data_IF_908652731584
#
_entry.id   IF_908652731584
#
_cell.length_a   1.000
_cell.length_b   1.000
_cell.length_c   1.000
_cell.angle_alpha   90.00
_cell.angle_beta   90.00
_cell.angle_gamma   90.00
#
_symmetry.space_group_name_H-M   'P 1'
#
loop_
_entity.id
_entity.type
_entity.pdbx_description
1 polymer ?
#
# COMPACT_ATOMS: atom_id res chain seq x y z
N UNK A 1 1.09 2.72 20.51
CA UNK A 1 -0.38 1.29 20.83
C UNK A 1 0.01 0.79 22.41
N UNK A 2 0.65 0.45 23.43
CA UNK A 2 -0.16 -0.31 24.30
C UNK A 2 -0.92 0.32 25.60
N UNK A 3 -0.35 1.79 25.64
CA UNK A 3 -0.88 2.29 26.09
C UNK A 3 -2.71 3.34 25.98
N UNK A 4 -2.77 2.88 24.77
CA UNK A 4 -4.45 3.85 24.91
C UNK A 4 -5.16 3.10 23.14
N UNK A 5 -4.78 1.92 22.97
CA UNK A 5 -5.45 1.19 21.85
C UNK A 5 -5.94 0.01 22.52
N UNK A 6 -5.39 -0.76 23.56
CA UNK A 6 -5.91 -1.74 23.98
C UNK A 6 -7.02 -1.84 24.34
N UNK A 7 -8.22 -2.76 23.50
CA UNK A 7 -9.47 -3.08 23.46
C UNK A 7 -10.21 -2.14 22.29
N UNK A 8 -9.38 -1.58 21.52
CA UNK A 8 -10.23 -0.61 20.78
C UNK A 8 -9.61 -1.14 19.14
N UNK A 9 -10.45 -1.01 18.21
CA UNK A 9 -10.21 -1.06 16.68
C UNK A 9 -9.14 0.35 16.35
N UNK A 10 -8.09 -0.19 16.02
CA UNK A 10 -7.04 0.92 15.29
C UNK A 10 -7.20 0.87 14.02
N UNK A 11 -6.69 2.00 13.40
CA UNK A 11 -6.06 2.10 12.13
C UNK A 11 -5.27 2.69 11.88
N UNK A 12 -4.29 1.49 11.06
CA UNK A 12 -2.88 1.85 10.70
C UNK A 12 -2.42 1.99 8.86
N UNK A 13 -2.22 3.42 8.93
CA UNK A 13 -1.99 3.54 7.47
C UNK A 13 -1.36 4.71 7.37
N UNK A 14 -0.41 4.80 5.80
CA UNK A 14 0.74 5.54 6.10
C UNK A 14 -0.31 7.24 5.23
N UNK A 15 0.33 7.90 5.20
CA UNK A 15 -0.01 9.42 4.76
C UNK A 15 -0.33 9.33 3.13
N UNK A 16 0.39 8.76 2.35
CA UNK A 16 0.56 7.78 1.38
C UNK A 16 -0.39 6.74 0.81
N UNK A 17 -1.48 6.22 1.62
CA UNK A 17 -2.24 5.33 1.64
C UNK A 17 -3.71 5.93 1.57
N UNK A 18 -4.54 5.46 1.11
CA UNK A 18 -5.77 5.03 1.14
C UNK A 18 -7.01 4.03 1.29
N UNK A 19 -7.21 3.42 2.32
CA UNK A 19 -7.91 2.65 2.30
C UNK A 19 -9.55 2.38 2.53
N UNK A 20 -9.53 1.17 0.86
CA UNK A 20 -11.03 0.89 0.73
C UNK A 20 -11.40 -0.48 1.32
N UNK A 21 -12.62 -0.40 1.38
CA UNK A 21 -13.20 -1.70 1.88
C UNK A 21 -14.53 -2.02 1.44
N UNK A 22 -15.31 -3.17 1.43
CA UNK A 22 -16.07 -3.56 1.01
C UNK A 22 -17.47 -2.50 1.55
N UNK A 23 -17.85 -2.07 0.21
CA UNK A 23 -19.52 -1.23 0.52
C UNK A 23 -19.16 0.29 1.03
N UNK A 24 -17.87 0.52 0.91
CA UNK A 24 -17.13 2.11 0.85
C UNK A 24 -17.97 3.15 0.62
N UNK A 25 -18.78 3.00 -0.51
CA UNK A 25 -19.06 3.90 -1.47
C UNK A 25 -20.52 4.42 -0.66
N UNK A 26 -20.78 3.45 0.20
CA UNK A 26 -22.44 3.52 0.90
C UNK A 26 -22.49 3.63 2.21
N UNK A 27 -21.40 3.09 2.28
CA UNK A 27 -21.27 2.89 4.32
C UNK A 27 -20.17 3.15 5.40
N UNK A 28 -19.78 3.79 6.06
CA UNK A 28 -18.80 4.30 6.57
C UNK A 28 -18.51 3.05 7.33
N UNK A 29 -17.02 3.29 7.41
CA UNK A 29 -16.22 2.57 8.40
C UNK A 29 -16.59 1.75 9.59
N UNK A 30 -17.54 2.19 10.26
CA UNK A 30 -17.93 2.02 11.63
C UNK A 30 -19.00 0.62 11.26
N UNK A 31 -19.84 0.40 10.18
CA UNK A 31 -20.14 -0.99 9.71
C UNK A 31 -19.68 -1.96 9.20
N UNK A 32 -18.62 -1.44 8.78
CA UNK A 32 -17.51 -2.31 8.08
C UNK A 32 -17.12 -3.15 9.68
N UNK A 33 -16.60 -2.39 10.49
CA UNK A 33 -15.93 -2.96 11.72
C UNK A 33 -16.79 -3.84 12.34
N UNK A 34 -18.27 -3.49 12.20
CA UNK A 34 -19.56 -3.98 13.21
C UNK A 34 -19.63 -5.02 12.50
N UNK A 35 -19.42 -5.39 11.05
CA UNK A 35 -19.46 -6.46 10.20
C UNK A 35 -18.55 -7.64 10.66
N UNK A 36 -17.15 -6.85 10.89
CA UNK A 36 -15.90 -8.20 11.42
C UNK A 36 -16.12 -8.65 12.65
N UNK A 37 -16.15 -7.43 13.76
CA UNK A 37 -16.24 -7.65 14.65
C UNK A 37 -17.38 -9.30 15.00
N UNK A 38 -18.71 -8.92 14.50
CA UNK A 38 -20.00 -9.61 14.45
C UNK A 38 -19.47 -11.28 13.86
N UNK A 39 -18.53 -11.43 13.26
CA UNK A 39 -17.79 -12.47 12.38
C UNK A 39 -16.48 -13.11 13.38
N UNK A 40 -16.37 -12.11 14.96
CA UNK A 40 -15.33 -12.47 15.34
C UNK A 40 -14.08 -12.21 15.11
N UNK A 41 -13.86 -11.56 14.26
CA UNK A 41 -12.32 -11.41 13.59
C UNK A 41 -12.20 -10.16 14.48
N UNK A 42 -10.68 -10.01 14.34
CA UNK A 42 -10.00 -9.18 15.23
C UNK A 42 -8.67 -8.09 13.93
N UNK A 43 -8.84 -8.39 12.71
CA UNK A 43 -7.52 -7.91 11.83
C UNK A 43 -8.41 -8.15 10.64
N UNK A 44 -8.10 -7.21 9.82
CA UNK A 44 -8.41 -7.10 8.38
C UNK A 44 -6.90 -7.15 7.69
N UNK A 45 -6.75 -7.84 6.35
CA UNK A 45 -5.78 -7.81 6.01
C UNK A 45 -5.83 -6.75 4.44
N UNK A 46 -4.81 -6.16 4.42
CA UNK A 46 -5.14 -5.41 2.54
C UNK A 46 -4.02 -5.57 1.73
N UNK A 47 -4.12 -6.19 0.28
CA UNK A 47 -3.23 -5.89 -0.22
C UNK A 47 -3.00 -4.40 -0.84
N UNK A 48 -2.00 -3.82 -1.62
CA UNK A 48 -1.88 -2.66 -2.26
C UNK A 48 -1.81 -2.84 -3.29
N UNK A 49 -2.47 -1.67 -3.84
CA UNK A 49 -1.93 -1.33 -5.68
C UNK A 49 -1.17 -0.33 -5.38
N UNK A 50 0.12 0.00 -5.77
CA UNK A 50 0.55 1.08 -6.21
C UNK A 50 0.15 1.86 -7.43
N UNK A 51 -0.17 3.08 -7.28
CA UNK A 51 -0.80 3.43 -7.62
C UNK A 51 -0.23 5.07 -8.34
N UNK A 52 -0.07 5.24 -10.15
CA UNK A 52 0.89 5.94 -10.43
C UNK A 52 -0.15 6.85 -11.80
N UNK A 53 0.65 8.02 -12.40
CA UNK A 53 0.22 8.91 -13.53
C UNK A 53 0.41 7.91 -14.99
N UNK A 54 -0.09 8.69 -15.66
CA UNK A 54 0.31 8.13 -17.00
C UNK A 54 1.32 9.47 -17.62
N UNK A 55 1.86 9.60 -16.57
CA UNK A 55 3.49 11.10 -17.05
C UNK A 55 4.40 10.16 -16.65
N UNK A 56 5.50 10.45 -16.38
CA UNK A 56 7.23 10.35 -15.83
C UNK A 56 7.12 10.56 -14.59
N UNK A 57 7.36 9.55 -13.59
CA UNK A 57 7.26 9.92 -12.14
C UNK A 57 7.35 11.07 -11.33
N UNK A 58 8.63 11.44 -12.08
CA UNK A 58 9.04 13.16 -11.77
C UNK A 58 8.13 14.46 -11.96
N UNK A 59 7.70 14.16 -13.29
CA UNK A 59 6.47 14.89 -13.80
C UNK A 59 4.56 14.97 -13.38
N UNK A 60 4.60 13.34 -12.12
CA UNK A 60 3.36 13.35 -11.72
C UNK A 60 2.30 14.42 -11.30
N UNK A 61 3.17 15.41 -10.41
CA UNK A 61 2.23 16.89 -10.56
C UNK A 61 1.03 16.80 -9.55
N UNK A 62 1.71 16.28 -8.39
CA UNK A 62 0.82 16.25 -7.29
C UNK A 62 0.85 17.46 -6.73
N UNK A 63 -0.12 18.36 -6.31
CA UNK A 63 -0.47 19.44 -4.82
C UNK A 63 -0.58 19.28 -3.70
N UNK A 64 0.12 19.46 -2.80
CA UNK A 64 -0.47 18.91 -1.32
C UNK A 64 -2.12 19.77 -1.49
N UNK A 65 -2.92 18.88 -0.78
CA UNK A 65 -4.25 19.20 -0.37
C UNK A 65 -5.20 18.40 -1.63
N UNK A 66 -4.46 18.37 -2.70
CA UNK A 66 -5.03 17.64 -4.05
C UNK A 66 -5.68 16.34 -3.92
N UNK A 67 -6.70 16.13 -4.56
CA UNK A 67 -6.93 14.30 -4.69
C UNK A 67 -5.87 13.45 -5.59
N UNK A 68 -4.94 12.57 -4.26
CA UNK A 68 -3.77 11.24 -5.17
C UNK A 68 -4.78 10.28 -6.11
N UNK A 69 -6.15 9.99 -5.46
CA UNK A 69 -6.42 9.13 -6.89
C UNK A 69 -6.97 10.53 -8.38
N UNK A 70 -6.87 11.75 -8.20
CA UNK A 70 -7.07 12.33 -9.23
C UNK A 70 -5.52 12.23 -9.89
N UNK A 71 -4.56 12.71 -9.45
CA UNK A 71 -3.17 12.85 -9.65
C UNK A 71 -2.16 11.26 -10.05
N UNK A 72 -2.57 10.47 -9.45
CA UNK A 72 -2.52 9.04 -9.68
C UNK A 72 -3.73 7.92 -10.21
N UNK A 73 -4.39 7.96 -10.94
CA UNK A 73 -5.63 7.01 -11.43
C UNK A 73 -5.35 5.64 -11.61
N UNK A 74 -3.84 5.57 -12.00
CA UNK A 74 -3.37 4.15 -12.47
C UNK A 74 -2.88 3.29 -12.01
N UNK A 75 -2.94 1.92 -12.35
CA UNK A 75 -2.38 0.96 -11.85
C UNK A 75 -2.25 -0.46 -12.33
N UNK A 76 -1.38 -1.45 -12.11
CA UNK A 76 -1.39 -2.60 -13.28
C UNK A 76 -2.84 -3.32 -13.01
N UNK A 77 -3.19 -4.14 -13.52
CA UNK A 77 -4.40 -4.85 -13.92
C UNK A 77 -3.59 -6.30 -13.33
N UNK A 78 -2.73 -6.97 -13.73
CA UNK A 78 -1.89 -8.05 -13.64
C UNK A 78 -0.61 -8.15 -13.19
N UNK A 79 -0.09 -9.18 -13.41
CA UNK A 79 1.16 -9.38 -12.83
C UNK A 79 1.78 -9.18 -11.07
N UNK A 80 0.53 -9.83 -10.61
CA UNK A 80 0.89 -10.44 -9.05
C UNK A 80 0.61 -12.01 -9.29
N UNK A 81 1.61 -11.83 -8.00
CA UNK A 81 1.81 -12.62 -7.32
C UNK A 81 0.59 -12.92 -6.07
N UNK A 82 -0.06 -14.34 -5.94
CA UNK A 82 -1.29 -14.49 -5.19
C UNK A 82 -0.60 -15.14 -3.98
N UNK A 83 -1.03 -14.67 -2.60
CA UNK A 83 -0.84 -15.29 -1.59
C UNK A 83 -0.78 -16.75 -1.56
N UNK A 84 -0.33 -17.77 -0.99
CA UNK A 84 -0.41 -18.68 -0.72
C UNK A 84 -1.99 -19.71 0.47
N UNK A 85 -1.73 -20.80 0.43
CA UNK A 85 -3.02 -21.10 0.92
C UNK A 85 -2.99 -21.16 2.44
N UNK A 86 -1.83 -20.80 2.89
CA UNK A 86 -1.68 -20.85 4.74
C UNK A 86 -1.16 -19.20 5.08
N UNK A 87 -1.88 -18.42 4.37
CA UNK A 87 -1.42 -16.89 4.37
C UNK A 87 -2.64 -16.32 4.54
N UNK A 88 -2.79 -15.40 5.43
CA UNK A 88 -4.04 -14.03 6.18
C UNK A 88 -4.32 -13.95 4.16
N UNK A 89 -3.07 -13.75 3.93
CA UNK A 89 -3.16 -13.35 2.16
C UNK A 89 -3.88 -14.08 1.67
N UNK A 90 -4.22 -15.26 1.82
CA UNK A 90 -4.65 -16.46 0.55
C UNK A 90 -5.49 -15.53 -0.69
N UNK A 91 -4.64 -15.96 -1.93
CA UNK A 91 -5.71 -15.35 -3.18
C UNK A 91 -5.65 -14.00 -3.26
N UNK A 92 -4.79 -12.78 -2.39
CA UNK A 92 -4.39 -11.64 -2.78
C UNK A 92 -3.46 -11.12 -3.46
N UNK A 93 -3.17 -10.08 -3.67
CA UNK A 93 -1.88 -9.57 -4.29
C UNK A 93 -0.97 -9.68 -3.46
N UNK A 94 0.43 -10.44 -3.19
CA UNK A 94 1.11 -9.90 -1.94
C UNK A 94 2.90 -9.75 -2.73
N UNK A 95 2.98 -9.49 -4.17
CA UNK A 95 4.03 -9.00 -4.49
C UNK A 95 3.62 -8.57 -6.16
N UNK A 96 4.43 -8.13 -6.83
CA UNK A 96 4.26 -7.66 -8.39
C UNK A 96 3.91 -6.38 -8.56
N UNK A 97 3.10 -6.17 -9.32
CA UNK A 97 2.48 -4.64 -9.97
C UNK A 97 3.92 -3.68 -10.31
N UNK A 98 3.94 -2.91 -10.60
CA UNK A 98 4.53 -1.66 -11.03
C UNK A 98 5.93 -1.52 -10.33
N UNK A 99 5.81 -2.01 -8.95
CA UNK A 99 7.41 -1.98 -7.71
C UNK A 99 7.98 -3.03 -8.64
N UNK A 100 7.63 -4.01 -8.67
CA UNK A 100 8.28 -5.81 -9.32
C UNK A 100 8.97 -5.44 -11.29
N UNK A 101 7.85 -4.54 -12.09
CA UNK A 101 7.94 -4.59 -13.31
C UNK A 101 9.43 -3.63 -13.60
N UNK A 102 8.76 -2.29 -13.16
CA UNK A 102 10.19 -1.47 -13.22
C UNK A 102 11.63 -1.19 -12.26
N UNK A 103 11.45 -1.84 -11.16
CA UNK A 103 12.62 -1.98 -10.34
C UNK A 103 13.49 -3.47 -10.24
N UNK A 104 13.01 -4.50 -10.46
CA UNK A 104 13.27 -5.65 -10.36
C UNK A 104 13.52 -6.94 -11.71
N UNK A 105 12.20 -6.65 -12.50
CA UNK A 105 11.88 -7.69 -13.43
C UNK A 105 13.17 -8.04 -14.47
N UNK A 106 13.77 -6.52 -14.62
CA UNK A 106 15.15 -6.91 -16.00
C UNK A 106 16.34 -6.05 -14.88
N UNK A 107 16.26 -6.54 -13.67
CA UNK A 107 17.41 -6.17 -13.01
C UNK A 107 17.66 -7.58 -12.14
N UNK A 108 18.66 -8.26 -12.39
CA UNK A 108 19.32 -9.69 -11.73
C UNK A 108 19.36 -9.01 -10.45
N UNK A 109 18.29 -9.34 -9.48
CA UNK A 109 18.10 -9.14 -7.46
C UNK A 109 18.25 -10.03 -6.66
N UNK A 110 19.36 -9.96 -5.95
CA UNK A 110 19.44 -11.42 -5.34
C UNK A 110 18.31 -11.28 -4.33
N UNK A 111 17.59 -10.51 -4.15
CA UNK A 111 16.30 -10.41 -3.10
C UNK A 111 14.78 -9.98 -3.48
N UNK A 112 14.14 -10.44 -3.38
CA UNK A 112 12.59 -9.94 -3.91
C UNK A 112 12.04 -9.00 -3.98
N UNK A 113 11.64 -8.18 -4.84
CA UNK A 113 10.75 -6.56 -4.92
C UNK A 113 9.51 -6.87 -3.35
N UNK A 114 9.27 -5.57 -2.71
CA UNK A 114 8.64 -5.62 -1.80
C UNK A 114 6.88 -6.15 -1.72
N UNK A 115 6.83 -6.35 -0.62
CA UNK A 115 5.70 -6.91 -0.06
C UNK A 115 4.59 -6.36 -0.11
N UNK A 116 3.97 -6.61 -0.86
CA UNK A 116 2.06 -5.70 -1.35
C UNK A 116 1.07 -6.38 -0.55
N UNK A 117 1.14 -6.41 0.81
CA UNK A 117 0.04 -6.08 1.88
C UNK A 117 0.40 -5.78 2.88
N UNK A 118 -0.57 -5.11 4.11
CA UNK A 118 -0.28 -4.79 5.25
C UNK A 118 -1.55 -5.02 6.09
N UNK A 119 -1.78 -4.87 7.24
CA UNK A 119 -2.90 -5.16 8.57
C UNK A 119 -3.46 -3.42 8.99
N UNK A 120 -4.33 -3.18 7.91
CA UNK A 120 -4.64 -1.51 8.35
C UNK A 120 -5.33 -1.03 9.59
N UNK A 121 -6.30 -2.53 9.71
CA UNK A 121 -7.50 -2.73 11.11
C UNK A 121 -6.75 -3.80 11.79
N UNK A 122 -6.75 -3.33 12.98
CA UNK A 122 -6.68 -4.23 14.35
C UNK A 122 -7.58 -3.80 15.50
N UNK A 123 -7.92 -5.08 15.66
CA UNK A 123 -8.05 -4.81 17.24
C UNK A 123 -7.44 -5.17 18.18
N UNK A 124 -6.63 -4.02 18.80
CA UNK A 124 -5.56 -4.27 19.64
C UNK A 124 -5.75 -4.96 21.10
N UNK A 125 -5.07 -5.91 21.16
CA UNK A 125 -5.28 -6.72 22.47
C UNK A 125 -3.96 -6.75 23.21
N UNK A 126 -4.17 -7.00 24.40
CA UNK A 126 -3.01 -7.11 25.14
C UNK A 126 -1.89 -8.16 24.62
N UNK A 127 -0.68 -7.82 24.62
CA UNK A 127 0.14 -8.97 23.87
C UNK A 127 0.02 -9.39 22.30
N UNK A 128 -0.63 -7.85 21.43
CA UNK A 128 -0.15 -7.39 20.57
C UNK A 128 1.16 -6.75 19.96
N UNK A 129 1.58 -7.54 18.93
CA UNK A 129 3.40 -7.02 18.34
C UNK A 129 2.92 -6.92 17.28
N UNK A 130 3.38 -5.53 16.60
CA UNK A 130 3.20 -5.57 15.32
C UNK A 130 4.85 -5.66 14.80
N UNK A 131 4.99 -6.92 13.87
CA UNK A 131 6.34 -7.34 12.98
C UNK A 131 6.31 -6.66 11.75
N UNK A 132 7.88 -5.98 11.53
CA UNK A 132 7.73 -5.65 10.61
C UNK A 132 6.64 -4.90 9.98
N UNK A 133 6.76 -3.50 10.74
CA UNK A 133 5.82 -2.52 10.62
C UNK A 133 4.51 -2.45 10.71
N UNK A 134 4.04 -3.30 9.82
CA UNK A 134 2.60 -3.90 9.99
C UNK A 134 2.19 -5.09 9.17
N UNK A 135 3.17 -5.89 8.29
CA UNK A 135 2.93 -6.88 7.68
C UNK A 135 2.95 -8.40 8.11
N UNK A 136 3.22 -8.32 9.14
CA UNK A 136 3.15 -9.80 10.20
C UNK A 136 1.88 -8.69 11.90
N UNK A 137 1.07 -9.72 11.71
CA UNK A 137 0.32 -9.86 12.92
C UNK A 137 0.09 -10.86 13.68
N UNK A 138 0.84 -11.61 14.64
CA UNK A 138 -0.01 -12.40 15.91
C UNK A 138 -0.86 -12.68 16.64
N UNK A 139 -1.48 -13.17 16.98
CA UNK A 139 -2.59 -13.72 18.02
C UNK A 139 -3.64 -13.23 17.56
N UNK A 140 -4.12 -12.99 16.40
CA UNK A 140 -5.18 -12.30 15.28
C UNK A 140 -6.05 -13.20 15.10
N UNK A 141 -7.27 -13.33 14.85
CA UNK A 141 -8.17 -13.99 13.92
C UNK A 141 -8.78 -12.90 12.91
N UNK A 142 -7.94 -13.11 11.55
CA UNK A 142 -8.14 -12.63 10.29
C UNK A 142 -10.09 -12.89 9.84
N UNK A 143 -10.11 -11.34 9.87
CA UNK A 143 -11.52 -11.53 8.49
C UNK A 143 -11.44 -12.46 7.47
N UNK A 144 -12.64 -12.75 6.77
CA UNK A 144 -12.56 -13.82 5.80
C UNK A 144 -12.81 -12.25 4.58
N UNK A 145 -12.72 -10.95 4.45
CA UNK A 145 -12.95 -10.13 4.09
C UNK A 145 -11.45 -9.34 3.87
N UNK A 146 -11.21 -8.74 3.00
CA UNK A 146 -10.18 -8.02 2.81
C UNK A 146 -10.39 -6.62 2.56
N UNK A 147 -9.93 -5.79 2.59
CA UNK A 147 -9.42 -4.83 2.43
C UNK A 147 -9.18 -4.26 0.81
N UNK A 148 -8.67 -2.53 0.45
CA UNK A 148 -7.64 -2.40 -0.35
C UNK A 148 -6.89 -1.21 -0.10
N UNK A 149 -5.34 -1.07 0.29
CA UNK A 149 -4.46 -0.04 0.12
C UNK A 149 -4.39 0.56 -1.42
N UNK A 150 -5.16 1.54 -1.62
CA UNK A 150 -4.25 2.81 -2.54
C UNK A 150 -3.04 3.31 -2.06
N UNK A 151 -1.98 2.84 -2.56
CA UNK A 151 -0.59 3.40 -2.29
C UNK A 151 -0.14 4.04 -3.57
N UNK A 152 0.07 5.59 -2.76
CA UNK A 152 0.46 6.99 -3.80
C UNK A 152 2.34 6.83 -3.59
N UNK A 153 3.06 5.75 -4.42
CA UNK A 153 4.57 5.99 -3.79
C UNK A 153 5.03 6.97 -5.01
N UNK A 154 4.52 6.79 -6.09
CA UNK A 154 5.11 7.45 -7.57
C UNK A 154 4.61 9.02 -7.85
N UNK A 155 5.17 9.47 -6.56
CA UNK A 155 4.85 11.30 -6.70
C UNK A 155 5.85 11.90 -7.07
N UNK A 156 6.38 12.97 -7.65
CA UNK A 156 7.39 13.67 -8.18
C UNK A 156 8.70 13.91 -7.36
N UNK A 157 8.59 13.71 -5.96
CA UNK A 157 9.30 13.84 -4.91
C UNK A 157 9.78 12.12 -4.68
N UNK A 158 9.81 11.03 -5.61
CA UNK A 158 9.58 9.67 -5.12
C UNK A 158 11.25 9.43 -5.43
N UNK A 159 12.16 9.89 -6.36
CA UNK A 159 13.74 10.11 -6.41
C UNK A 159 14.18 10.79 -5.53
N UNK A 160 14.06 11.94 -4.71
CA UNK A 160 14.77 12.21 -4.24
C UNK A 160 14.47 11.13 -2.51
N UNK A 161 13.26 10.88 -2.27
CA UNK A 161 12.70 10.38 -0.93
C UNK A 161 13.26 9.01 -1.16
N UNK A 162 13.74 8.33 -2.36
CA UNK A 162 14.55 6.86 -2.78
C UNK A 162 16.09 7.09 -2.19
N UNK A 163 16.38 8.31 -2.86
CA UNK A 163 18.22 8.88 -2.67
C UNK A 163 18.33 8.84 -0.60
N UNK A 164 17.29 9.70 -0.07
CA UNK A 164 17.62 10.04 0.88
C UNK A 164 17.55 8.81 1.71
N UNK A 165 16.44 7.66 1.69
CA UNK A 165 15.73 6.77 2.46
C UNK A 165 17.41 5.40 2.43
N UNK A 166 17.84 5.66 1.18
CA UNK A 166 18.95 4.47 0.75
C UNK A 166 20.47 4.92 1.27
N UNK A 167 20.38 6.47 1.56
CA UNK A 167 21.39 7.11 2.59
C UNK A 167 21.55 6.50 4.28
N UNK A 168 20.45 7.16 4.85
CA UNK A 168 19.67 6.63 5.94
C UNK A 168 19.94 5.48 6.67
N UNK A 169 19.99 4.36 5.92
CA UNK A 169 20.59 3.51 6.01
C UNK A 169 19.55 2.71 7.19
N UNK A 170 18.68 3.26 7.97
CA UNK A 170 17.70 2.95 8.66
C UNK A 170 16.45 2.05 8.69
N UNK A 171 16.52 1.59 7.23
CA UNK A 171 15.15 0.46 6.91
C UNK A 171 15.21 -0.96 6.85
N UNK A 172 14.40 -1.43 7.17
CA UNK A 172 14.78 -3.26 6.91
C UNK A 172 15.90 -3.70 5.81
N UNK A 173 16.58 -4.48 6.32
CA UNK A 173 17.59 -4.93 5.41
C UNK A 173 18.86 -3.87 4.98
N UNK A 174 18.92 -2.99 5.81
CA UNK A 174 20.01 -1.75 5.43
C UNK A 174 19.47 -0.99 3.93
N UNK A 175 18.41 -0.56 4.35
CA UNK A 175 17.69 0.00 2.81
C UNK A 175 18.17 -0.46 1.18
N UNK A 176 18.25 -2.16 1.38
CA UNK A 176 18.04 -2.79 0.15
C UNK A 176 17.29 -2.10 -1.31
N UNK A 177 15.95 -1.90 -0.82
CA UNK A 177 14.95 -2.18 -1.51
C UNK A 177 14.95 -0.41 -1.68
N UNK A 178 15.40 0.62 -1.15
CA UNK A 178 15.37 2.31 -1.86
C UNK A 178 16.57 2.24 -2.48
N UNK A 179 18.26 1.80 -2.22
CA UNK A 179 19.05 1.20 -3.12
C UNK A 179 18.99 1.12 -4.66
N UNK A 180 17.95 0.07 -4.21
CA UNK A 180 16.93 -0.58 -6.02
C UNK A 180 16.41 0.16 -6.48
N UNK A 181 15.06 1.43 -6.31
CA UNK A 181 14.80 2.66 -6.48
C UNK A 181 15.84 3.26 -7.08
N UNK A 182 16.73 3.84 -6.01
CA UNK A 182 17.82 5.30 -6.10
C UNK A 182 18.61 4.74 -7.62
N UNK A 183 18.88 3.52 -7.85
CA UNK A 183 19.59 3.25 -9.34
C UNK A 183 19.13 3.65 -10.21
N UNK A 184 17.94 2.81 -10.24
CA UNK A 184 16.93 3.24 -11.23
C UNK A 184 16.43 4.22 -11.81
N UNK A 185 15.98 5.33 -10.90
CA UNK A 185 15.80 6.59 -10.77
C UNK A 185 16.39 7.52 -11.13
N UNK A 186 17.54 7.47 -10.41
CA UNK A 186 18.92 8.19 -11.03
C UNK A 186 19.01 8.39 -12.45
N UNK A 187 18.81 7.00 -12.97
CA UNK A 187 19.52 6.79 -14.45
C UNK A 187 18.77 7.35 -15.34
N UNK A 188 16.99 6.75 -14.80
CA UNK A 188 16.06 7.20 -15.90
C UNK A 188 15.22 8.00 -15.60
N UNK A 189 15.27 9.37 -15.98
CA UNK A 189 14.52 10.47 -15.42
C UNK A 189 13.28 10.47 -15.90
N UNK A 190 13.02 10.14 -17.18
CA UNK A 190 12.25 9.85 -18.24
C UNK A 190 10.71 8.60 -17.79
N UNK A 191 11.36 7.99 -16.59
CA UNK A 191 10.71 6.33 -15.85
C UNK A 191 9.08 6.95 -15.87
N UNK A 192 8.58 6.07 -16.71
CA UNK A 192 7.23 6.09 -16.84
C UNK A 192 6.23 4.50 -16.23
N UNK A 193 5.76 4.61 -15.12
CA UNK A 193 5.05 3.51 -14.61
C UNK A 193 3.33 2.96 -15.43
N UNK A 194 2.98 4.08 -16.43
CA UNK A 194 2.11 3.67 -17.18
C UNK A 194 2.52 2.77 -18.66
N UNK A 195 1.61 1.64 -18.69
CA UNK A 195 1.87 0.83 -20.05
C UNK A 195 0.58 0.67 -20.19
N UNK A 196 0.46 -0.58 -21.63
CA UNK A 196 -0.58 -0.82 -21.96
C UNK A 196 -1.41 -1.93 -20.57
N UNK A 197 -1.28 -2.46 -20.22
CA UNK A 197 -2.13 -3.19 -19.06
C UNK A 197 -2.23 -2.32 -17.66
N UNK A 198 -2.32 -1.16 -18.17
CA UNK A 198 -2.45 -0.49 -17.13
C UNK A 198 -4.01 0.12 -16.98
N UNK A 199 -4.51 -0.22 -15.57
CA UNK A 199 -6.20 -0.14 -15.52
C UNK A 199 -6.32 1.56 -14.73
N UNK A 200 -7.39 2.17 -15.00
CA UNK A 200 -7.55 3.17 -14.35
C UNK A 200 -8.66 3.47 -13.40
N UNK A 201 -8.81 3.64 -12.18
CA UNK A 201 -9.51 4.14 -11.05
C UNK A 201 -9.73 5.58 -10.97
N UNK A 202 -11.36 6.02 -11.65
CA UNK A 202 -11.64 7.09 -11.28
C UNK A 202 -12.51 7.69 -10.07
N UNK A 203 -11.70 9.32 -9.60
CA UNK A 203 -12.38 9.33 -8.54
C UNK A 203 -13.65 9.33 -8.79
N UNK A 204 -14.57 9.33 -8.05
CA UNK A 204 -16.36 9.37 -7.44
C UNK A 204 -16.42 10.29 -6.52
N UNK A 205 -15.91 10.66 -5.64
CA UNK A 205 -15.81 11.76 -4.61
C UNK A 205 -16.02 13.32 -5.69
N UNK A 206 -17.07 13.21 -5.58
CA UNK A 206 -17.29 15.08 -5.71
C UNK A 206 -16.61 16.26 -4.19
N UNK A 207 -16.34 16.74 -5.02
CA UNK A 207 -15.50 18.05 -3.90
C UNK A 207 -16.42 17.72 -2.22
N UNK A 208 -15.66 17.52 -1.07
CA UNK A 208 -16.27 17.67 -0.43
C UNK A 208 -16.01 19.65 0.16
N UNK A 209 -16.95 20.03 0.21
CA UNK A 209 -17.05 21.47 0.58
C UNK A 209 -16.35 21.71 2.10
N UNK A 210 -14.80 22.33 1.63
CA UNK A 210 -14.03 22.73 2.61
C UNK A 210 -14.86 23.74 3.38
N UNK A 211 -15.66 23.48 4.38
CA UNK A 211 -15.98 24.28 5.55
C UNK A 211 -15.31 25.24 6.01
#
# INVERSE_FOLDING_TARGET
MRDHAVGHWTFIVDVDELFLFPGYESNGLGRFLDYVDGHGATAVVAPMLDMYSDRAIAETGYRQGGCLIEACPWFDGEGYELGGKNSEARGLPIRGGPRHRLFWQAHDREFPSPVLKKTPLVRWADGSELIASTHTLRGVRWAEVSGILLHFKFLQDFAENAREEAGRAEHFAGARQYRAYDDILNREAGLTAFHEGSEARRCRYGRVPVR
#
